data_IF_954694634592
#
_entry.id   IF_954694634592
#
_cell.length_a   1.000
_cell.length_b   1.000
_cell.length_c   1.000
_cell.angle_alpha   90.00
_cell.angle_beta   90.00
_cell.angle_gamma   90.00
#
_symmetry.space_group_name_H-M   'P 1'
#
loop_
_entity.id
_entity.type
_entity.pdbx_description
1 polymer ?
#
# COMPACT_ATOMS: atom_id res chain seq x y z
N UNK A 1 -12.04 25.23 -3.18
CA UNK A 1 -11.14 24.38 -2.05
C UNK A 1 -9.65 24.22 -2.30
N UNK A 2 -8.20 24.45 -1.84
CA UNK A 2 -7.47 24.12 -2.37
C UNK A 2 -7.33 22.93 -1.81
N UNK A 3 -5.92 22.25 -2.18
CA UNK A 3 -5.27 20.87 -2.54
C UNK A 3 -5.33 20.72 -0.99
N UNK A 4 -4.07 21.73 0.05
CA UNK A 4 -3.74 21.60 1.65
C UNK A 4 -5.49 21.42 2.59
N UNK A 5 -6.40 21.98 1.69
CA UNK A 5 -7.77 22.54 2.57
C UNK A 5 -8.63 21.11 2.23
N UNK A 6 -8.34 20.37 1.11
CA UNK A 6 -8.84 19.52 0.73
C UNK A 6 -8.46 17.86 1.67
N UNK A 7 -6.77 18.11 1.43
CA UNK A 7 -5.78 16.80 2.42
C UNK A 7 -6.27 16.59 3.26
N UNK A 8 -6.78 15.05 3.19
CA UNK A 8 -7.31 14.03 4.56
C UNK A 8 -8.66 14.72 5.05
N UNK A 9 -9.19 15.78 4.07
CA UNK A 9 -10.55 16.34 4.78
C UNK A 9 -11.83 15.29 5.55
N UNK A 10 -11.89 13.69 4.92
CA UNK A 10 -12.52 12.77 4.99
C UNK A 10 -11.38 11.61 5.87
N UNK A 11 -10.44 12.28 6.79
CA UNK A 11 -10.01 11.70 7.54
C UNK A 11 -10.32 11.81 9.40
N UNK A 12 -10.53 11.14 10.24
CA UNK A 12 -10.28 11.13 11.45
C UNK A 12 -8.87 11.67 12.12
N UNK A 13 -8.19 11.99 11.16
CA UNK A 13 -6.72 12.41 11.51
C UNK A 13 -5.96 13.30 12.46
N UNK A 14 -4.69 13.37 13.11
CA UNK A 14 -4.53 14.22 14.18
C UNK A 14 -5.07 15.30 14.41
N UNK A 15 -5.30 16.00 13.80
CA UNK A 15 -5.46 17.71 13.47
C UNK A 15 -7.44 17.63 14.15
N UNK A 16 -7.82 16.69 13.48
CA UNK A 16 -9.70 16.44 13.90
C UNK A 16 -9.63 15.76 15.22
N UNK A 17 -8.77 15.11 15.51
CA UNK A 17 -9.04 14.19 17.06
C UNK A 17 -8.35 15.33 18.00
N UNK A 18 -7.09 15.93 17.45
CA UNK A 18 -7.09 17.40 19.09
C UNK A 18 -7.82 18.32 18.93
N UNK A 19 -8.91 18.55 17.72
CA UNK A 19 -9.74 19.38 17.73
C UNK A 19 -10.81 19.05 18.67
N UNK A 20 -11.05 17.50 18.24
CA UNK A 20 -12.43 17.50 18.99
C UNK A 20 -12.21 16.31 20.13
N UNK A 21 -11.01 15.49 20.12
CA UNK A 21 -11.29 14.97 21.56
C UNK A 21 -10.64 16.17 22.74
N UNK A 22 -11.03 15.50 23.93
CA UNK A 22 -10.40 16.06 25.30
C UNK A 22 -9.19 15.92 25.46
N UNK A 23 -8.10 16.72 25.83
CA UNK A 23 -6.32 17.35 25.60
C UNK A 23 -6.25 15.47 26.11
N UNK A 24 -6.79 14.46 27.41
CA UNK A 24 -6.09 13.84 27.84
C UNK A 24 -6.85 12.35 27.22
N UNK A 25 -7.99 12.59 26.47
CA UNK A 25 -8.44 11.87 25.71
C UNK A 25 -7.44 11.41 24.32
N UNK A 26 -7.00 12.44 23.65
CA UNK A 26 -6.28 12.76 22.86
C UNK A 26 -5.27 11.84 23.27
N UNK A 27 -4.11 12.37 24.29
CA UNK A 27 -2.88 11.94 24.75
C UNK A 27 -2.91 10.47 24.88
N UNK A 28 -4.18 9.71 25.87
CA UNK A 28 -4.06 8.43 25.80
C UNK A 28 -4.01 7.86 24.98
N UNK A 29 -4.77 8.45 23.28
CA UNK A 29 -5.08 7.53 22.02
C UNK A 29 -3.36 7.59 21.56
N UNK A 30 -2.92 8.35 21.54
CA UNK A 30 -1.85 9.21 21.28
C UNK A 30 -0.75 7.91 21.77
N UNK A 31 -1.24 7.74 22.91
CA UNK A 31 0.14 6.94 23.55
C UNK A 31 -0.49 5.39 23.25
N UNK A 32 -1.51 5.14 23.22
CA UNK A 32 -2.20 3.62 22.17
C UNK A 32 -1.55 3.44 21.25
N UNK A 33 -1.47 4.57 20.43
CA UNK A 33 -1.44 4.48 18.91
C UNK A 33 0.51 3.94 18.87
N UNK A 34 1.04 5.05 19.62
CA UNK A 34 2.41 4.72 19.57
C UNK A 34 3.05 3.92 20.47
N UNK A 35 2.81 3.04 21.09
CA UNK A 35 2.87 1.78 22.13
C UNK A 35 2.64 0.60 21.93
N UNK A 36 1.30 0.61 21.36
CA UNK A 36 0.84 -0.65 20.57
C UNK A 36 -0.21 -1.11 21.84
N UNK A 37 -0.48 -0.28 23.13
CA UNK A 37 -1.34 -0.91 23.88
C UNK A 37 -2.58 -1.16 24.18
N UNK A 38 -3.40 -1.35 25.00
CA UNK A 38 -4.71 -1.58 24.38
C UNK A 38 -5.58 -0.25 24.85
N UNK A 39 -6.29 -0.19 24.24
CA UNK A 39 -7.36 1.18 24.07
C UNK A 39 -8.10 1.17 25.94
N UNK A 40 -8.09 2.09 26.36
CA UNK A 40 -9.02 1.81 27.83
C UNK A 40 -10.83 2.06 27.36
N UNK A 41 -11.70 1.43 27.91
CA UNK A 41 -13.00 1.45 28.04
C UNK A 41 -13.20 2.76 27.83
N UNK A 42 -13.11 3.37 28.35
CA UNK A 42 -13.23 4.95 29.03
C UNK A 42 -13.01 6.20 27.81
N UNK A 43 -11.69 5.74 27.15
CA UNK A 43 -11.56 6.25 26.26
C UNK A 43 -11.85 6.44 24.78
N UNK A 44 -12.30 5.08 24.70
CA UNK A 44 -12.92 4.55 23.59
C UNK A 44 -14.29 4.90 23.72
N UNK A 45 -14.78 5.10 24.53
CA UNK A 45 -16.06 5.85 24.66
C UNK A 45 -16.91 7.16 24.19
N UNK A 46 -15.37 7.76 24.75
CA UNK A 46 -15.30 9.57 24.07
C UNK A 46 -14.66 9.18 22.64
N UNK A 47 -13.91 8.70 22.34
CA UNK A 47 -13.83 8.66 21.14
C UNK A 47 -14.84 8.46 19.80
N UNK A 48 -15.55 7.32 20.54
CA UNK A 48 -16.68 7.05 19.67
C UNK A 48 -17.96 7.76 19.42
N UNK A 49 -17.78 8.70 20.50
CA UNK A 49 -18.95 9.87 20.77
C UNK A 49 -18.20 10.35 19.53
N UNK A 50 -17.47 11.43 19.66
CA UNK A 50 -16.43 12.45 18.87
C UNK A 50 -16.59 11.87 17.37
N UNK A 51 -16.22 10.48 17.04
CA UNK A 51 -16.20 10.42 15.65
C UNK A 51 -17.28 9.97 15.02
N UNK A 52 -18.37 9.55 15.96
CA UNK A 52 -19.72 9.33 15.39
C UNK A 52 -20.29 10.88 15.18
N UNK A 53 -20.16 11.58 15.85
CA UNK A 53 -20.78 13.24 15.97
C UNK A 53 -19.85 13.98 14.32
N UNK A 54 -18.53 13.68 14.19
CA UNK A 54 -17.71 14.13 13.34
C UNK A 54 -18.19 13.55 12.17
N UNK A 55 -18.52 12.34 12.00
CA UNK A 55 -18.74 11.36 10.71
C UNK A 55 -20.34 11.97 10.57
N UNK A 56 -21.95 12.34 11.40
CA UNK A 56 -22.67 12.91 11.03
C UNK A 56 -22.92 14.15 10.82
N UNK A 57 -22.15 15.22 11.20
CA UNK A 57 -21.84 16.63 10.69
C UNK A 57 -21.41 16.24 9.34
N UNK A 58 -20.76 15.20 8.47
CA UNK A 58 -20.06 14.84 7.01
C UNK A 58 -21.04 14.38 6.50
N UNK A 59 -22.82 14.40 7.09
CA UNK A 59 -23.59 13.78 6.20
C UNK A 59 -23.11 12.09 6.26
N UNK A 60 -23.02 11.34 7.18
CA UNK A 60 -22.87 10.03 7.81
C UNK A 60 -23.83 9.97 8.58
N UNK A 61 -24.55 8.06 7.79
CA UNK A 61 -25.93 7.55 8.42
C UNK A 61 -25.21 6.59 8.73
N UNK A 62 -24.72 5.99 8.39
CA UNK A 62 -23.96 4.42 8.61
C UNK A 62 -22.48 4.34 9.12
N UNK A 63 -21.77 3.46 9.88
CA UNK A 63 -20.49 2.69 10.19
C UNK A 63 -20.93 1.31 9.52
N UNK A 64 -18.87 0.92 9.65
CA UNK A 64 -18.72 -0.32 9.31
C UNK A 64 -17.30 -0.65 9.85
N UNK A 65 -17.15 -1.83 10.20
CA UNK A 65 -16.01 -1.98 10.66
C UNK A 65 -15.21 -2.53 8.92
N UNK A 66 -14.42 -1.69 8.33
CA UNK A 66 -13.43 -2.40 7.08
C UNK A 66 -12.59 -2.76 7.60
N UNK A 67 -12.11 -4.27 6.72
CA UNK A 67 -11.38 -4.65 6.62
C UNK A 67 -11.10 -5.69 5.52
N UNK A 68 -9.98 -6.30 5.36
CA UNK A 68 -9.30 -6.82 4.40
C UNK A 68 -9.40 -8.81 4.66
N UNK A 69 -10.82 -9.30 4.38
CA UNK A 69 -10.30 -10.61 4.72
C UNK A 69 -9.36 -11.55 3.70
N UNK A 70 -9.14 -12.87 3.48
CA UNK A 70 -8.30 -13.89 2.57
C UNK A 70 -8.62 -13.84 1.20
N UNK A 71 -9.92 -12.96 0.81
CA UNK A 71 -10.28 -12.82 -0.67
C UNK A 71 -9.73 -12.05 -1.57
N UNK A 72 -8.79 -11.48 -0.93
CA UNK A 72 -7.51 -10.12 -1.45
C UNK A 72 -8.22 -8.80 -1.94
N UNK A 73 -9.52 -8.45 -1.48
CA UNK A 73 -10.54 -7.22 -1.98
C UNK A 73 -10.83 -7.02 -0.27
N UNK A 74 -11.70 -6.06 0.23
CA UNK A 74 -12.03 -5.31 1.42
C UNK A 74 -13.73 -5.82 1.56
N UNK A 75 -14.02 -5.98 2.58
CA UNK A 75 -15.41 -5.86 3.19
C UNK A 75 -15.90 -5.21 3.94
N UNK A 76 -17.20 -4.95 3.66
CA UNK A 76 -17.94 -4.28 4.90
C UNK A 76 -19.26 -4.62 4.97
N UNK A 77 -19.51 -4.14 6.68
CA UNK A 77 -21.22 -4.36 6.33
C UNK A 77 -21.75 -3.24 7.70
N UNK A 78 -22.52 -2.47 6.84
CA UNK A 78 -23.07 -1.28 7.16
C UNK A 78 -24.07 -1.20 7.97
N UNK A 79 -23.97 -0.57 9.07
CA UNK A 79 -24.73 -0.58 9.97
C UNK A 79 -25.27 0.81 10.87
N UNK A 80 -26.23 1.01 10.80
CA UNK A 80 -26.89 2.61 11.36
C UNK A 80 -26.70 3.35 12.53
N UNK A 81 -26.14 4.57 12.98
CA UNK A 81 -26.24 4.84 13.83
C UNK A 81 -27.95 4.86 14.75
N UNK A 82 -28.77 4.70 13.90
CA UNK A 82 -30.00 4.83 14.54
C UNK A 82 -30.58 4.07 15.64
N UNK A 83 -30.90 4.28 16.95
CA UNK A 83 -30.73 3.34 17.90
C UNK A 83 -32.51 4.14 18.72
N UNK A 84 -33.70 3.05 18.19
CA UNK A 84 -34.76 3.24 18.59
C UNK A 84 -34.79 3.90 20.33
N UNK A 85 -36.06 4.74 20.59
CA UNK A 85 -36.07 5.18 21.57
C UNK A 85 -37.24 4.90 22.50
N UNK A 86 -37.65 4.32 23.81
CA UNK A 86 -38.85 4.59 24.41
C UNK A 86 -40.66 4.95 23.74
N UNK A 87 -40.18 6.07 23.09
CA UNK A 87 -41.06 7.02 23.40
C UNK A 87 -41.59 7.03 21.34
N UNK A 88 -40.57 6.19 20.88
CA UNK A 88 -40.75 5.77 19.35
C UNK A 88 -40.20 6.91 18.23
N UNK A 89 -39.11 7.80 19.53
CA UNK A 89 -38.15 8.16 18.69
C UNK A 89 -36.68 7.65 18.21
N UNK A 90 -35.81 8.21 18.08
CA UNK A 90 -34.32 7.69 16.99
C UNK A 90 -33.98 8.34 17.78
N UNK A 91 -32.94 7.99 18.24
CA UNK A 91 -31.02 8.93 18.63
C UNK A 91 -30.02 8.23 17.91
N UNK A 92 -29.31 9.10 17.83
CA UNK A 92 -27.87 8.85 16.50
C UNK A 92 -26.84 8.09 17.89
N UNK A 93 -26.67 6.95 17.91
CA UNK A 93 -25.93 6.41 18.80
C UNK A 93 -24.42 5.65 18.32
N UNK A 94 -23.41 5.70 18.85
CA UNK A 94 -22.11 4.87 18.30
C UNK A 94 -21.21 4.62 20.03
N UNK A 95 -21.01 3.53 20.20
CA UNK A 95 -20.45 3.19 21.75
C UNK A 95 -19.40 2.63 21.23
N UNK A 96 -18.56 2.73 22.56
CA UNK A 96 -16.83 2.52 22.18
C UNK A 96 -16.51 0.94 22.34
N UNK A 97 -18.16 0.24 23.15
CA UNK A 97 -18.11 -1.31 22.43
C UNK A 97 -18.44 -1.58 20.69
N UNK A 98 -19.02 -0.72 20.09
CA UNK A 98 -19.27 -0.55 18.81
C UNK A 98 -17.72 -0.30 18.03
N UNK A 99 -17.20 0.67 18.69
CA UNK A 99 -15.95 1.00 18.07
C UNK A 99 -14.85 -0.15 17.98
N UNK A 100 -14.41 -0.48 19.13
CA UNK A 100 -13.40 -1.65 19.76
C UNK A 100 -13.59 -2.92 18.95
N UNK A 101 -14.60 -2.89 18.74
CA UNK A 101 -15.06 -4.31 18.34
C UNK A 101 -15.99 -4.56 17.55
N UNK A 102 -16.34 -5.43 17.03
CA UNK A 102 -17.59 -5.58 15.60
C UNK A 102 -17.87 -7.18 15.61
N UNK A 103 -18.64 -7.98 15.01
CA UNK A 103 -18.69 -9.08 15.03
C UNK A 103 -19.50 -9.10 13.62
N UNK A 104 -19.01 -9.39 12.43
CA UNK A 104 -19.56 -9.90 11.06
C UNK A 104 -20.16 -11.10 11.36
N UNK A 105 -21.44 -11.28 10.69
CA UNK A 105 -21.52 -12.79 9.77
C UNK A 105 -20.43 -12.71 8.96
N UNK A 106 -19.59 -13.85 9.30
CA UNK A 106 -18.32 -14.18 8.46
C UNK A 106 -18.16 -15.50 7.68
N UNK A 107 -19.59 -16.18 7.80
CA UNK A 107 -19.66 -17.65 7.21
C UNK A 107 -18.71 -17.69 5.67
N UNK A 108 -19.64 -16.58 4.87
CA UNK A 108 -18.92 -16.80 3.69
C UNK A 108 -17.38 -16.48 3.08
N UNK A 109 -16.73 -16.17 4.26
CA UNK A 109 -15.54 -15.54 3.85
C UNK A 109 -14.63 -17.13 3.84
N UNK A 110 -13.41 -17.09 2.67
CA UNK A 110 -12.52 -17.89 2.49
C UNK A 110 -11.77 -18.18 4.28
N UNK A 111 -12.22 -19.16 4.43
CA UNK A 111 -11.12 -19.82 5.89
C UNK A 111 -9.94 -20.52 5.76
N UNK A 112 -9.40 -20.79 4.16
CA UNK A 112 -8.33 -21.90 4.29
C UNK A 112 -8.38 -22.94 4.26
N UNK A 113 -9.91 -23.53 4.80
CA UNK A 113 -10.18 -24.88 5.46
C UNK A 113 -9.49 -24.94 7.43
N UNK A 114 -9.35 -23.38 7.93
CA UNK A 114 -9.34 -23.29 9.33
C UNK A 114 -11.00 -23.14 10.34
N UNK A 115 -11.49 -23.07 9.76
CA UNK A 115 -13.13 -23.49 9.83
C UNK A 115 -13.90 -24.41 9.58
N UNK A 116 -14.95 -25.20 9.80
CA UNK A 116 -16.29 -25.65 9.44
C UNK A 116 -17.01 -24.78 8.96
N UNK A 117 -17.62 -25.13 8.14
CA UNK A 117 -18.96 -24.26 7.52
C UNK A 117 -19.96 -23.64 8.47
N UNK A 118 -20.05 -24.44 9.02
CA UNK A 118 -20.98 -23.99 10.09
C UNK A 118 -20.82 -23.19 11.34
N UNK A 119 -19.42 -22.60 11.15
CA UNK A 119 -18.71 -21.48 12.28
C UNK A 119 -18.81 -20.38 11.62
N UNK A 120 -19.73 -19.52 11.98
CA UNK A 120 -19.98 -18.12 11.22
C UNK A 120 -19.40 -17.27 11.88
N UNK A 121 -19.18 -17.68 13.15
CA UNK A 121 -18.72 -16.34 14.00
C UNK A 121 -17.42 -15.66 13.71
N UNK A 122 -17.10 -14.84 14.18
CA UNK A 122 -15.41 -14.18 13.56
C UNK A 122 -15.93 -12.38 14.50
N UNK A 123 -14.48 -12.05 14.92
CA UNK A 123 -14.76 -10.71 15.60
C UNK A 123 -13.61 -9.72 14.45
N UNK A 124 -14.14 -8.40 14.47
CA UNK A 124 -13.53 -7.34 14.13
C UNK A 124 -12.87 -6.66 15.12
N UNK A 125 -11.51 -6.05 15.04
CA UNK A 125 -10.99 -5.11 16.16
C UNK A 125 -10.19 -3.83 15.67
N UNK A 126 -10.78 -2.79 16.19
CA UNK A 126 -10.28 -1.54 15.44
C UNK A 126 -8.53 -1.31 15.72
N UNK A 127 -8.08 -1.14 14.52
CA UNK A 127 -6.62 -0.67 14.33
C UNK A 127 -6.25 0.70 14.73
N UNK A 128 -6.27 1.23 15.73
CA UNK A 128 -5.92 2.59 15.65
C UNK A 128 -4.76 2.89 15.00
N UNK A 129 -4.09 2.37 14.74
CA UNK A 129 -2.71 2.78 13.92
C UNK A 129 -3.20 3.48 12.49
N UNK A 130 -4.34 3.29 11.87
CA UNK A 130 -4.99 3.00 10.77
C UNK A 130 -5.88 4.13 11.05
N UNK A 131 -6.16 5.66 10.81
CA UNK A 131 -7.19 6.47 11.16
C UNK A 131 -8.50 6.22 10.26
N UNK A 132 -9.50 6.12 11.36
CA UNK A 132 -11.00 6.29 10.52
C UNK A 132 -11.15 7.00 9.35
N UNK A 133 -12.43 6.52 8.39
CA UNK A 133 -12.46 7.53 7.58
C UNK A 133 -13.92 7.26 7.19
N UNK A 134 -14.61 8.66 6.19
CA UNK A 134 -15.43 8.49 5.41
C UNK A 134 -15.24 7.99 4.22
N UNK A 135 -16.27 7.05 3.75
CA UNK A 135 -16.72 6.90 2.11
C UNK A 135 -17.88 7.90 1.72
N UNK A 136 -17.81 8.15 0.34
CA UNK A 136 -18.78 8.56 -0.17
C UNK A 136 -19.25 7.75 -1.57
N UNK A 137 -20.45 7.60 -1.36
CA UNK A 137 -20.88 6.86 -2.70
C UNK A 137 -21.38 7.61 -3.93
N UNK A 138 -21.77 6.96 -5.19
CA UNK A 138 -22.32 8.35 -6.11
C UNK A 138 -23.88 9.08 -5.60
N UNK A 139 -24.57 8.40 -4.94
CA UNK A 139 -25.73 8.73 -4.37
C UNK A 139 -25.58 9.77 -3.11
N UNK A 140 -24.19 10.29 -2.68
CA UNK A 140 -23.88 11.63 -1.95
C UNK A 140 -24.13 10.63 -0.50
N UNK A 141 -24.11 9.27 -0.44
CA UNK A 141 -24.47 8.36 0.82
C UNK A 141 -22.93 8.30 1.57
N UNK A 142 -22.60 8.78 2.53
CA UNK A 142 -21.22 8.81 3.34
C UNK A 142 -21.59 8.00 4.54
N UNK A 143 -20.69 7.23 4.83
CA UNK A 143 -20.45 6.09 5.27
C UNK A 143 -18.80 5.83 6.46
N UNK A 144 -19.28 6.13 7.84
CA UNK A 144 -18.18 6.02 8.59
C UNK A 144 -17.48 4.83 8.70
N UNK A 145 -16.02 4.23 8.24
CA UNK A 145 -15.23 3.18 8.23
C UNK A 145 -14.15 3.29 8.94
N UNK A 146 -14.21 2.06 9.68
CA UNK A 146 -13.42 1.70 10.84
C UNK A 146 -12.22 0.74 10.53
N UNK A 147 -10.60 1.09 9.75
CA UNK A 147 -9.82 0.12 9.77
C UNK A 147 -9.75 -0.97 10.65
N UNK A 148 -10.22 -2.28 10.57
CA UNK A 148 -10.14 -3.35 11.53
C UNK A 148 -9.25 -4.43 11.22
N UNK A 149 -8.93 -5.57 12.17
CA UNK A 149 -8.24 -6.58 12.00
C UNK A 149 -9.49 -7.53 12.25
N UNK A 150 -9.45 -8.70 11.23
CA UNK A 150 -10.94 -9.52 11.69
C UNK A 150 -9.91 -11.16 11.96
N UNK A 151 -10.81 -11.85 12.65
CA UNK A 151 -10.86 -12.90 13.24
C UNK A 151 -11.29 -14.05 13.70
N UNK A 152 -11.02 -15.18 13.59
CA UNK A 152 -11.84 -15.90 13.91
C UNK A 152 -12.48 -16.39 15.69
N UNK A 153 -13.74 -16.75 15.73
CA UNK A 153 -14.12 -17.38 16.85
C UNK A 153 -13.06 -17.79 18.18
N UNK A 154 -12.58 -18.72 17.19
CA UNK A 154 -11.22 -19.09 17.93
C UNK A 154 -9.93 -18.58 18.09
N UNK A 155 -10.11 -17.10 17.24
CA UNK A 155 -8.80 -16.08 17.21
C UNK A 155 -7.72 -16.17 16.43
N UNK A 156 -7.67 -17.21 15.31
CA UNK A 156 -7.12 -18.01 14.12
C UNK A 156 -7.48 -16.29 13.04
N UNK A 157 -6.31 -15.76 12.80
CA UNK A 157 -6.63 -14.62 11.77
C UNK A 157 -6.93 -15.11 10.42
N UNK A 158 -8.27 -14.35 10.24
CA UNK A 158 -8.82 -14.20 8.53
C UNK A 158 -8.77 -13.43 7.90
N UNK A 159 -7.54 -12.46 7.71
CA UNK A 159 -7.30 -11.55 7.00
C UNK A 159 -5.87 -11.22 6.93
N UNK A 160 -5.95 -10.39 6.06
CA UNK A 160 -4.33 -9.91 5.83
C UNK A 160 -3.45 -8.94 6.71
N UNK A 161 -4.51 -8.40 7.75
CA UNK A 161 -4.22 -7.32 8.84
C UNK A 161 -3.35 -7.62 9.70
N UNK A 162 -3.71 -8.75 9.97
CA UNK A 162 -3.24 -9.31 11.31
C UNK A 162 -1.83 -9.64 11.47
N UNK A 163 -1.93 -10.81 9.92
CA UNK A 163 -0.40 -11.45 9.85
C UNK A 163 0.37 -10.44 9.28
N UNK A 164 0.40 -9.16 8.83
CA UNK A 164 0.90 -7.92 8.65
C UNK A 164 1.69 -7.03 9.68
N UNK A 165 0.48 -7.36 10.55
CA UNK A 165 0.73 -6.23 11.92
C UNK A 165 2.00 -7.14 12.76
N UNK A 166 1.77 -8.61 12.98
CA UNK A 166 2.31 -9.48 13.41
C UNK A 166 4.04 -9.71 12.84
N UNK A 167 4.15 -9.43 11.39
CA UNK A 167 5.23 -9.31 10.68
C UNK A 167 6.11 -8.14 11.13
N UNK A 168 5.31 -6.91 10.94
CA UNK A 168 5.70 -5.68 11.46
C UNK A 168 6.45 -5.50 12.51
N UNK A 169 5.85 -6.48 13.70
CA UNK A 169 6.18 -6.05 15.45
C UNK A 169 7.42 -7.03 15.55
N UNK A 170 7.61 -8.01 14.51
CA UNK A 170 8.66 -9.55 14.58
C UNK A 170 10.26 -8.42 14.24
N UNK A 171 9.64 -8.15 12.48
CA UNK A 171 10.88 -7.55 12.27
C UNK A 171 11.39 -6.06 13.00
N UNK A 172 10.45 -5.57 13.74
CA UNK A 172 11.13 -3.95 14.48
C UNK A 172 11.69 -4.59 15.60
N UNK A 173 11.32 -5.79 16.77
CA UNK A 173 11.60 -6.50 17.48
C UNK A 173 13.01 -6.59 17.15
N UNK A 174 13.52 -7.31 16.05
CA UNK A 174 15.08 -7.76 15.57
C UNK A 174 15.67 -6.15 15.13
N UNK A 175 15.55 -5.60 14.45
CA UNK A 175 15.63 -5.08 13.81
C UNK A 175 16.57 -3.69 14.92
N UNK A 176 15.43 -3.76 15.75
CA UNK A 176 15.80 -2.76 17.23
C UNK A 176 16.73 -3.74 17.97
N UNK A 177 17.28 -4.57 18.22
CA UNK A 177 18.17 -5.54 18.97
C UNK A 177 19.46 -5.53 18.13
N UNK A 178 19.65 -5.48 16.70
CA UNK A 178 20.86 -5.50 16.18
C UNK A 178 20.86 -3.73 16.21
N UNK A 179 20.02 -2.68 16.16
CA UNK A 179 20.61 -2.10 16.42
C UNK A 179 21.07 -1.45 17.90
N UNK A 180 20.83 -1.97 19.00
CA UNK A 180 21.08 -2.16 20.18
C UNK A 180 22.58 -2.57 20.34
N UNK A 181 22.60 -3.90 19.59
CA UNK A 181 24.42 -4.71 19.81
C UNK A 181 25.22 -3.55 18.98
N UNK A 182 24.55 -2.56 18.05
CA UNK A 182 25.55 -1.64 17.22
C UNK A 182 25.82 -0.40 18.06
N UNK A 183 25.31 -0.42 19.36
CA UNK A 183 25.43 1.05 19.95
C UNK A 183 24.47 2.09 20.06
N UNK A 184 23.35 1.77 19.13
CA UNK A 184 22.40 3.08 19.15
C UNK A 184 21.07 2.68 21.02
N UNK A 185 21.16 3.76 21.25
CA UNK A 185 20.65 3.83 22.23
C UNK A 185 19.10 4.46 22.67
N UNK A 186 19.25 5.65 21.39
CA UNK A 186 17.92 6.64 21.23
C UNK A 186 17.15 6.42 20.79
N UNK A 187 16.46 5.49 18.92
CA UNK A 187 15.77 4.62 18.77
C UNK A 187 14.96 3.86 19.42
N UNK A 188 13.97 3.88 19.56
CA UNK A 188 12.51 3.59 20.55
C UNK A 188 12.20 2.03 19.15
N UNK A 189 11.79 2.59 18.03
CA UNK A 189 10.88 2.34 17.54
C UNK A 189 11.56 1.73 15.99
N UNK A 190 11.64 0.70 15.06
CA UNK A 190 12.23 0.34 14.19
C UNK A 190 10.45 0.13 13.33
N UNK A 191 10.55 0.89 12.43
CA UNK A 191 9.02 0.92 11.39
C UNK A 191 9.59 0.40 10.10
N UNK A 192 8.60 -0.09 9.50
CA UNK A 192 9.03 -1.08 7.42
C UNK A 192 8.00 0.88 7.10
N UNK A 193 8.28 0.89 5.95
CA UNK A 193 7.73 1.73 4.82
C UNK A 193 7.58 1.26 3.75
N UNK A 194 6.49 1.47 2.91
CA UNK A 194 6.33 0.85 1.41
C UNK A 194 5.89 2.14 0.98
N UNK A 195 6.01 2.07 -0.47
CA UNK A 195 5.62 2.95 -1.54
C UNK A 195 5.05 2.16 -2.84
N UNK A 196 3.87 1.84 -2.65
CA UNK A 196 3.36 1.06 -4.18
C UNK A 196 3.01 1.55 -5.08
N UNK A 197 3.66 1.22 -6.30
CA UNK A 197 3.68 2.30 -7.69
C UNK A 197 2.29 1.17 -7.74
N UNK A 198 1.40 1.65 -8.45
CA UNK A 198 0.44 0.84 -8.78
C UNK A 198 -0.16 0.98 -10.62
N UNK A 199 0.10 0.35 -11.19
CA UNK A 199 -0.35 0.09 -12.51
C UNK A 199 -1.68 -0.16 -12.96
N UNK A 200 -2.23 -0.10 -14.29
CA UNK A 200 -3.98 -0.38 -14.62
C UNK A 200 -3.75 -0.20 -15.70
N UNK A 201 -5.26 -0.44 -16.19
CA UNK A 201 -5.21 -0.63 -18.13
C UNK A 201 -6.76 0.52 -17.86
N UNK A 202 -7.28 1.48 -18.11
CA UNK A 202 -8.52 1.98 -18.67
C UNK A 202 -8.72 1.63 -20.10
N UNK A 203 -10.25 1.17 -20.11
CA UNK A 203 -11.40 0.91 -21.42
C UNK A 203 -12.26 1.46 -20.94
N UNK A 204 -12.85 1.91 -22.34
CA UNK A 204 -14.10 2.69 -22.70
C UNK A 204 -15.65 1.52 -22.23
N UNK A 205 -16.29 1.77 -21.57
CA UNK A 205 -17.42 1.04 -20.53
C UNK A 205 -17.81 0.10 -22.08
N UNK A 206 -18.28 1.15 -23.20
CA UNK A 206 -18.96 0.51 -24.12
C UNK A 206 -18.52 -0.90 -25.09
N UNK A 207 -17.06 -0.48 -24.90
CA UNK A 207 -16.16 -1.71 -25.43
C UNK A 207 -15.93 -2.70 -24.45
N UNK A 208 -15.70 -2.50 -22.86
CA UNK A 208 -15.93 -3.38 -22.19
C UNK A 208 -17.02 -4.40 -21.89
N UNK A 209 -18.27 -4.14 -22.08
CA UNK A 209 -19.49 -4.40 -22.21
C UNK A 209 -19.81 -5.45 -23.15
N UNK A 210 -19.00 -5.22 -24.59
CA UNK A 210 -19.36 -5.87 -25.78
C UNK A 210 -18.34 -7.44 -25.27
N UNK A 211 -17.51 -7.23 -24.23
CA UNK A 211 -16.37 -8.41 -24.06
C UNK A 211 -16.93 -9.32 -22.81
N UNK A 212 -17.64 -10.42 -23.10
CA UNK A 212 -17.51 -10.95 -22.02
C UNK A 212 -16.39 -11.73 -21.43
N UNK A 213 -15.80 -12.16 -21.92
CA UNK A 213 -14.26 -12.46 -21.34
C UNK A 213 -13.84 -11.15 -20.32
N UNK A 214 -14.04 -10.39 -20.69
CA UNK A 214 -13.11 -9.17 -19.77
C UNK A 214 -13.83 -9.15 -18.69
N UNK A 215 -15.14 -8.83 -18.83
CA UNK A 215 -16.04 -8.91 -17.99
C UNK A 215 -16.34 -9.87 -16.50
N UNK A 216 -15.94 -11.15 -17.13
CA UNK A 216 -15.93 -12.41 -16.20
C UNK A 216 -14.71 -13.02 -15.72
N UNK A 217 -13.38 -12.58 -16.84
CA UNK A 217 -12.12 -13.15 -16.41
C UNK A 217 -11.17 -11.48 -16.05
N UNK A 218 -11.37 -10.73 -16.07
CA UNK A 218 -10.59 -9.31 -15.87
C UNK A 218 -9.74 -9.21 -17.19
N UNK A 219 -9.68 -10.40 -18.13
CA UNK A 219 -8.44 -10.54 -19.53
C UNK A 219 -9.35 -10.81 -20.54
N UNK A 220 -9.18 -10.06 -21.55
CA UNK A 220 -8.98 -10.94 -22.43
C UNK A 220 -8.51 -12.52 -23.14
N UNK A 221 -9.39 -13.55 -23.10
CA UNK A 221 -9.17 -14.99 -23.68
C UNK A 221 -8.97 -14.75 -25.12
N UNK A 222 -9.35 -14.45 -26.20
CA UNK A 222 -9.09 -14.51 -27.57
C UNK A 222 -9.38 -13.14 -27.89
N UNK A 223 -8.56 -12.71 -29.39
CA UNK A 223 -8.33 -11.06 -29.75
C UNK A 223 -6.95 -11.05 -30.52
N UNK A 224 -7.27 -10.76 -32.11
CA UNK A 224 -6.34 -10.38 -32.66
C UNK A 224 -5.28 -9.69 -31.94
N UNK A 225 -4.09 -9.82 -33.05
CA UNK A 225 -2.92 -8.45 -32.20
C UNK A 225 -3.67 -7.31 -32.68
N UNK A 226 -3.26 -6.23 -31.66
CA UNK A 226 -3.56 -4.48 -32.31
C UNK A 226 -3.41 -4.38 -33.65
N UNK A 227 -3.48 -3.64 -34.58
CA UNK A 227 -3.28 -2.98 -35.90
C UNK A 227 -1.98 -2.25 -35.55
N UNK A 228 -1.67 -1.45 -34.32
CA UNK A 228 -0.40 -0.55 -33.54
C UNK A 228 -0.41 -0.86 -32.41
N UNK A 229 1.10 -1.58 -32.33
CA UNK A 229 1.16 -2.48 -30.74
C UNK A 229 1.87 -1.37 -29.85
N UNK A 230 2.68 -1.65 -29.39
CA UNK A 230 3.77 -1.34 -28.13
C UNK A 230 5.15 -1.17 -28.91
N UNK A 231 5.17 -1.49 -29.75
CA UNK A 231 6.71 -1.28 -30.44
C UNK A 231 7.52 -0.39 -30.82
N UNK A 232 7.28 0.90 -30.86
CA UNK A 232 7.54 2.15 -31.00
C UNK A 232 7.95 2.37 -29.51
N UNK A 233 6.88 2.18 -28.12
CA UNK A 233 7.11 2.57 -27.26
C UNK A 233 6.97 4.11 -27.04
N UNK A 234 6.08 4.88 -27.70
CA UNK A 234 5.42 6.32 -27.82
C UNK A 234 4.13 6.72 -27.25
N UNK A 235 4.22 5.44 -26.14
CA UNK A 235 3.14 6.10 -25.18
C UNK A 235 3.49 5.94 -23.78
N UNK A 236 5.09 5.35 -23.59
CA UNK A 236 5.45 5.40 -22.23
C UNK A 236 6.23 7.13 -22.21
N UNK A 237 5.56 7.70 -20.78
CA UNK A 237 5.88 9.10 -21.00
C UNK A 237 5.47 9.97 -21.86
N UNK A 238 4.27 9.95 -22.63
CA UNK A 238 3.53 10.37 -23.75
C UNK A 238 2.61 11.32 -23.10
N UNK A 239 1.93 12.28 -24.19
CA UNK A 239 1.16 13.22 -23.77
C UNK A 239 0.16 12.03 -23.44
N UNK A 240 -0.60 12.58 -21.86
CA UNK A 240 -1.65 11.95 -21.74
C UNK A 240 -3.08 12.61 -22.29
N UNK A 241 -4.14 11.96 -22.71
CA UNK A 241 -5.05 12.32 -23.56
C UNK A 241 -6.09 13.17 -22.69
N UNK A 242 -6.73 14.16 -22.60
CA UNK A 242 -7.35 15.02 -21.79
C UNK A 242 -8.62 14.43 -21.64
N UNK A 243 -9.31 13.18 -21.94
CA UNK A 243 -10.38 12.52 -21.56
C UNK A 243 -9.93 11.36 -20.40
N UNK A 244 -8.10 11.07 -20.62
CA UNK A 244 -7.82 10.34 -19.48
C UNK A 244 -7.14 11.34 -17.93
N UNK A 245 -7.10 12.31 -18.84
CA UNK A 245 -6.50 13.75 -17.57
C UNK A 245 -7.68 13.63 -16.60
N UNK A 246 -8.74 14.23 -17.29
CA UNK A 246 -9.90 14.72 -16.49
C UNK A 246 -10.49 13.34 -15.14
N UNK A 247 -9.92 12.07 -15.70
CA UNK A 247 -9.98 11.14 -15.20
C UNK A 247 -9.00 11.03 -13.85
N UNK A 248 -8.14 11.06 -14.19
CA UNK A 248 -6.66 11.52 -13.31
C UNK A 248 -6.67 12.56 -12.23
N UNK A 249 -7.35 13.02 -12.72
CA UNK A 249 -7.79 14.53 -11.88
C UNK A 249 -8.79 14.23 -10.67
N UNK A 250 -10.17 13.96 -11.45
CA UNK A 250 -10.38 13.21 -10.04
C UNK A 250 -10.32 12.39 -9.02
N UNK A 251 -9.57 11.58 -9.48
CA UNK A 251 -8.82 10.45 -8.94
C UNK A 251 -8.11 11.04 -7.82
N UNK A 252 -7.08 11.91 -7.95
CA UNK A 252 -5.84 12.37 -7.37
C UNK A 252 -7.01 13.55 -5.84
N UNK A 253 -8.02 14.04 -6.04
CA UNK A 253 -8.82 14.54 -5.55
C UNK A 253 -10.10 13.86 -4.68
N UNK A 254 -10.21 12.93 -4.87
CA UNK A 254 -10.68 11.51 -4.02
C UNK A 254 -9.75 10.72 -3.23
N UNK A 255 -8.28 10.89 -3.82
CA UNK A 255 -7.15 10.28 -2.88
C UNK A 255 -6.52 11.03 -2.09
N UNK A 256 -7.22 12.18 -2.00
CA UNK A 256 -6.17 13.58 -1.14
C UNK A 256 -7.41 13.58 -0.39
N UNK A 257 -9.04 13.94 -0.30
CA UNK A 257 -9.74 13.86 0.55
C UNK A 257 -9.61 12.61 1.57
N UNK A 258 -9.34 11.85 1.11
CA UNK A 258 -9.04 10.41 1.88
C UNK A 258 -7.03 10.38 2.58
N UNK A 259 -7.00 11.52 2.63
CA UNK A 259 -4.85 11.34 2.91
C UNK A 259 -4.07 10.97 1.81
N UNK A 260 -4.52 9.91 1.28
CA UNK A 260 -3.32 9.58 0.14
C UNK A 260 -2.81 10.06 -0.74
N UNK A 261 -1.15 10.39 -0.12
CA UNK A 261 -0.16 11.27 -0.77
C UNK A 261 -0.44 10.78 -2.71
N UNK A 262 -1.20 10.65 -3.11
CA UNK A 262 -0.80 10.88 -4.87
C UNK A 262 -0.08 11.63 -5.38
N UNK A 263 1.21 11.28 -5.86
CA UNK A 263 2.12 12.32 -6.32
C UNK A 263 2.24 11.82 -7.68
N UNK A 264 2.23 10.96 -8.35
CA UNK A 264 2.79 10.63 -9.43
C UNK A 264 1.69 9.47 -10.50
N UNK A 265 1.73 10.29 -11.81
CA UNK A 265 0.90 9.61 -12.93
C UNK A 265 1.43 9.80 -14.06
N UNK A 266 1.83 8.91 -14.98
CA UNK A 266 1.80 8.78 -16.39
C UNK A 266 1.24 7.92 -17.07
N UNK A 267 1.39 7.50 -18.19
CA UNK A 267 1.05 6.87 -19.23
C UNK A 267 2.10 5.72 -18.85
N UNK A 268 1.99 4.30 -19.33
CA UNK A 268 3.03 3.11 -18.94
C UNK A 268 3.39 2.52 -20.83
N UNK A 269 3.68 1.84 -20.94
CA UNK A 269 4.11 1.04 -22.02
C UNK A 269 3.50 0.86 -23.26
N UNK A 270 2.49 0.16 -22.64
CA UNK A 270 1.44 -0.21 -23.21
C UNK A 270 0.06 0.57 -23.30
N UNK A 271 -0.28 0.39 -24.61
CA UNK A 271 -1.63 1.19 -24.88
C UNK A 271 -2.58 0.90 -23.84
N UNK A 272 -3.03 2.71 -23.47
CA UNK A 272 -3.94 2.58 -22.79
C UNK A 272 -3.66 2.00 -21.02
N UNK A 273 -2.73 1.52 -20.89
CA UNK A 273 -1.99 1.50 -19.75
C UNK A 273 -1.56 2.82 -18.77
N UNK A 274 -1.48 3.00 -17.57
CA UNK A 274 -1.31 4.19 -16.65
C UNK A 274 -0.73 3.56 -15.49
N UNK A 275 0.50 4.59 -14.58
CA UNK A 275 0.82 4.20 -13.03
C UNK A 275 -0.04 5.32 -12.56
N UNK A 276 -0.44 5.10 -11.06
CA UNK A 276 -0.08 5.93 -10.30
C UNK A 276 0.65 5.40 -9.00
N UNK A 277 1.74 6.80 -8.31
CA UNK A 277 2.18 6.62 -7.33
C UNK A 277 2.22 7.39 -6.26
N UNK A 278 1.72 6.65 -5.18
CA UNK A 278 1.81 8.06 -3.76
C UNK A 278 2.83 7.76 -3.16
N UNK A 279 3.15 8.59 -2.24
CA UNK A 279 4.47 9.10 -1.38
C UNK A 279 4.61 7.74 -0.59
N UNK A 280 5.34 7.24 -0.13
CA UNK A 280 5.53 6.23 1.03
C UNK A 280 5.16 7.06 2.19
N UNK A 281 4.67 5.41 2.94
CA UNK A 281 4.14 5.73 4.44
C UNK A 281 5.11 4.25 5.11
N UNK A 282 3.91 4.30 6.31
CA UNK A 282 4.26 3.19 7.37
C UNK A 282 3.54 1.96 6.83
N UNK A 283 4.11 0.76 7.07
CA UNK A 283 3.87 -0.35 6.07
C UNK A 283 2.17 -0.50 5.98
N UNK A 284 1.75 -0.43 7.30
CA UNK A 284 0.41 -1.01 7.29
C UNK A 284 -0.54 -0.07 6.74
N UNK A 285 -0.20 1.57 7.23
CA UNK A 285 -1.60 2.39 6.22
C UNK A 285 -1.26 2.21 5.10
N UNK A 286 0.06 1.83 4.27
CA UNK A 286 -0.02 2.26 3.01
C UNK A 286 -0.71 0.97 2.25
N UNK A 287 -0.92 -0.23 3.02
CA UNK A 287 -1.46 -1.60 2.81
C UNK A 287 -2.98 -1.08 2.56
N UNK A 288 -3.53 -0.22 3.65
CA UNK A 288 -5.38 0.30 3.86
C UNK A 288 -5.14 1.28 2.30
N UNK A 289 -4.26 1.99 2.56
CA UNK A 289 -4.29 3.11 0.99
C UNK A 289 -3.90 2.73 -0.37
N UNK A 290 -3.21 1.18 -0.11
CA UNK A 290 -3.47 0.85 -1.31
C UNK A 290 -5.05 -0.08 -1.90
N UNK A 291 -5.54 -0.52 -0.44
CA UNK A 291 -6.56 -0.88 -0.81
C UNK A 291 -7.67 -0.37 -1.28
N UNK A 292 -7.96 1.26 -0.38
CA UNK A 292 -8.59 2.31 -0.82
C UNK A 292 -8.18 3.04 -2.30
N UNK A 293 -7.18 2.94 -2.85
CA UNK A 293 -6.56 3.39 -4.10
C UNK A 293 -7.02 2.42 -5.13
N UNK A 294 -7.13 0.84 -4.82
CA UNK A 294 -7.61 0.01 -6.34
C UNK A 294 -9.62 0.50 -5.96
N UNK A 295 -9.71 0.84 -4.81
CA UNK A 295 -11.54 0.64 -5.64
C UNK A 295 -11.41 1.99 -5.81
N UNK A 296 -10.96 3.13 -5.53
CA UNK A 296 -11.31 4.47 -6.09
C UNK A 296 -11.23 4.69 -7.45
N UNK A 297 -9.88 3.88 -7.90
CA UNK A 297 -9.91 3.93 -9.51
C UNK A 297 -10.54 3.34 -9.85
N UNK A 298 -11.28 2.15 -9.74
CA UNK A 298 -12.31 1.52 -10.70
C UNK A 298 -13.64 2.70 -10.16
N UNK A 299 -14.07 3.01 -8.68
CA UNK A 299 -15.16 3.97 -8.77
C UNK A 299 -15.58 5.12 -10.07
N UNK A 300 -13.74 5.50 -9.35
CA UNK A 300 -13.85 6.82 -10.90
C UNK A 300 -13.96 6.69 -12.12
N UNK A 301 -13.49 5.74 -12.41
CA UNK A 301 -12.97 5.35 -14.05
C UNK A 301 -14.23 4.71 -14.26
N UNK A 302 -16.15 4.67 -13.63
CA UNK A 302 -16.99 4.35 -14.22
C UNK A 302 -17.66 5.84 -14.08
N UNK A 303 -17.18 6.59 -13.50
CA UNK A 303 -18.13 8.25 -13.33
C UNK A 303 -17.64 8.43 -14.81
N UNK A 304 -16.70 7.88 -15.22
CA UNK A 304 -15.69 9.07 -16.61
C UNK A 304 -16.07 7.58 -17.79
N UNK A 305 -17.22 6.58 -17.58
CA UNK A 305 -17.74 6.30 -18.79
C UNK A 305 -16.48 5.01 -19.14
N UNK A 306 -15.66 4.74 -17.99
CA UNK A 306 -14.48 3.88 -18.26
C UNK A 306 -14.57 2.90 -17.61
N UNK A 307 -13.59 1.58 -17.62
CA UNK A 307 -13.55 0.59 -16.62
C UNK A 307 -11.91 0.58 -16.28
N UNK A 308 -11.60 0.77 -15.24
CA UNK A 308 -10.49 0.03 -14.49
C UNK A 308 -9.70 -1.10 -14.86
N UNK A 309 -8.81 -2.01 -15.29
CA UNK A 309 -8.68 -2.87 -15.16
C UNK A 309 -7.38 -3.15 -14.42
N UNK A 310 -7.29 -3.81 -13.32
CA UNK A 310 -6.35 -4.16 -12.43
C UNK A 310 -5.60 -5.47 -12.59
N UNK A 311 -6.34 -6.67 -13.24
CA UNK A 311 -5.73 -7.30 -13.62
C UNK A 311 -4.41 -7.67 -14.29
N UNK A 312 -3.25 -8.39 -13.91
CA UNK A 312 -1.39 -8.13 -14.44
C UNK A 312 -1.50 -8.55 -15.85
N UNK A 313 -2.30 -8.78 -16.49
CA UNK A 313 -2.19 -9.08 -17.97
C UNK A 313 -3.92 -9.28 -18.67
N UNK A 314 -4.38 -7.94 -18.96
CA UNK A 314 -5.53 -7.62 -19.15
C UNK A 314 -5.53 -8.81 -20.85
N UNK A 315 -4.60 -8.28 -21.77
CA UNK A 315 -4.46 -8.48 -23.04
C UNK A 315 -2.73 -8.96 -23.06
N UNK A 316 -3.42 -10.06 -24.46
CA UNK A 316 -1.57 -11.08 -24.61
C UNK A 316 -1.24 -9.90 -25.41
N UNK A 317 0.11 -10.22 -25.43
CA UNK A 317 1.08 -10.03 -26.10
C UNK A 317 1.74 -8.36 -26.04
N UNK A 318 0.65 -7.62 -25.01
CA UNK A 318 1.75 -6.27 -24.83
C UNK A 318 1.98 -6.29 -23.25
N UNK A 319 2.60 -5.20 -22.78
CA UNK A 319 2.79 -4.95 -21.62
C UNK A 319 1.54 -5.62 -20.19
N UNK A 320 2.55 -6.18 -19.24
CA UNK A 320 1.42 -6.41 -18.00
C UNK A 320 0.88 -5.02 -17.12
N UNK A 321 0.23 -5.48 -16.42
CA UNK A 321 0.23 -4.43 -15.07
C UNK A 321 0.80 -4.74 -14.23
N UNK A 322 1.99 -4.08 -13.28
CA UNK A 322 2.56 -4.77 -11.96
C UNK A 322 2.10 -3.80 -11.02
N UNK A 323 2.49 -3.56 -9.98
CA UNK A 323 2.71 -2.75 -8.42
C UNK A 323 3.66 -3.21 -7.81
N UNK A 324 4.69 -2.15 -8.11
CA UNK A 324 6.09 -2.17 -7.27
C UNK A 324 6.02 -1.39 -5.89
N UNK A 325 6.51 -2.41 -5.25
CA UNK A 325 6.37 -1.95 -3.65
C UNK A 325 8.18 -1.57 -3.25
N UNK A 326 8.45 -0.21 -3.23
CA UNK A 326 9.66 0.52 -2.72
C UNK A 326 9.43 0.68 -1.18
N UNK A 327 10.56 -0.88 -0.34
CA UNK A 327 10.42 -0.77 0.39
C UNK A 327 11.28 -0.56 1.86
N UNK A 328 11.74 -0.19 2.88
CA UNK A 328 12.45 0.46 3.51
C UNK A 328 12.34 0.07 4.72
N UNK A 329 13.43 0.36 5.59
CA UNK A 329 12.96 0.33 7.19
C UNK A 329 13.54 1.57 7.90
N UNK A 330 12.92 1.99 8.86
CA UNK A 330 13.27 3.32 9.70
C UNK A 330 13.01 3.72 11.13
N UNK A 331 13.89 4.49 11.84
CA UNK A 331 13.52 4.74 13.10
C UNK A 331 12.91 5.52 13.24
N UNK A 332 12.47 6.00 14.67
CA UNK A 332 11.28 6.57 14.94
C UNK A 332 12.10 8.08 15.23
N UNK A 333 13.20 8.21 15.25
CA UNK A 333 14.20 9.28 15.65
C UNK A 333 14.76 9.67 13.67
N UNK A 334 14.41 8.70 12.55
CA UNK A 334 14.34 9.36 11.25
C UNK A 334 15.23 8.84 10.63
N UNK A 335 16.09 7.77 10.99
CA UNK A 335 17.50 7.14 10.18
C UNK A 335 16.95 5.94 9.32
N UNK A 336 16.67 6.41 8.04
CA UNK A 336 16.69 5.16 7.25
C UNK A 336 17.90 4.15 7.23
N UNK A 337 17.87 3.28 7.61
CA UNK A 337 18.60 1.49 7.89
C UNK A 337 19.43 0.79 6.84
N UNK A 338 18.24 1.31 5.41
CA UNK A 338 18.84 1.21 4.32
C UNK A 338 19.28 2.62 3.37
N UNK A 339 20.04 3.41 4.10
CA UNK A 339 20.63 4.71 3.82
C UNK A 339 21.78 4.56 3.38
N UNK A 340 22.39 4.29 2.35
CA UNK A 340 24.21 3.96 2.48
C UNK A 340 24.84 5.63 3.22
N UNK A 341 23.97 6.51 2.58
CA UNK A 341 25.77 8.10 3.20
C UNK A 341 26.52 8.14 2.02
N UNK A 342 27.50 8.71 2.46
CA UNK A 342 28.23 9.60 1.37
C UNK A 342 29.51 8.18 1.19
N UNK A 343 29.64 7.53 2.06
CA UNK A 343 30.85 6.72 2.17
C UNK A 343 30.25 5.06 2.56
N UNK A 344 29.87 4.45 1.75
CA UNK A 344 28.82 3.35 2.13
C UNK A 344 29.86 2.11 2.56
N UNK A 345 30.57 2.17 2.50
CA UNK A 345 32.00 1.37 2.55
C UNK A 345 32.39 1.74 4.23
N UNK A 346 32.27 2.56 5.05
CA UNK A 346 32.52 3.44 6.42
C UNK A 346 31.26 2.65 7.43
N UNK A 347 30.13 2.86 6.75
CA UNK A 347 28.50 3.04 7.05
C UNK A 347 28.47 1.33 7.43
N UNK A 348 28.74 0.89 8.74
CA UNK A 348 28.91 -0.47 9.02
C UNK A 348 27.31 -0.66 9.68
N UNK A 349 26.66 0.23 9.41
CA UNK A 349 24.93 -0.28 10.08
C UNK A 349 24.17 -0.54 9.07
N UNK A 350 24.33 0.59 7.86
CA UNK A 350 24.16 -0.62 6.40
C UNK A 350 24.20 -1.77 5.73
N UNK A 351 25.74 -1.09 5.92
CA UNK A 351 26.09 -2.90 5.41
C UNK A 351 25.79 -4.03 6.29
N UNK A 352 25.46 -4.55 7.70
CA UNK A 352 25.12 -5.09 8.55
C UNK A 352 23.16 -5.40 8.01
N UNK A 353 22.42 -4.49 7.74
CA UNK A 353 21.08 -4.24 7.24
C UNK A 353 21.29 -4.63 6.07
N UNK A 354 21.65 -4.38 5.35
CA UNK A 354 21.83 -4.85 3.56
C UNK A 354 22.53 -6.57 3.62
N UNK A 355 23.57 -7.01 4.38
CA UNK A 355 23.79 -7.93 4.38
C UNK A 355 22.76 -8.55 4.89
N UNK A 356 21.67 -8.47 6.01
CA UNK A 356 20.96 -9.45 6.71
C UNK A 356 20.10 -9.74 5.66
N UNK A 357 19.64 -8.18 4.43
CA UNK A 357 18.22 -8.48 3.82
C UNK A 357 19.01 -9.23 2.56
N UNK A 358 20.21 -9.51 2.03
CA UNK A 358 20.59 -9.66 0.81
C UNK A 358 20.71 -11.98 1.81
N UNK A 359 20.55 -12.00 3.03
CA UNK A 359 20.33 -13.16 3.19
C UNK A 359 19.47 -13.73 3.65
N UNK A 360 18.33 -12.55 3.82
CA UNK A 360 16.67 -12.93 4.37
C UNK A 360 15.76 -13.72 2.45
N UNK A 361 16.71 -12.80 1.47
CA UNK A 361 15.92 -12.89 0.39
C UNK A 361 16.55 -13.81 -0.19
N UNK A 362 17.72 -14.45 -0.11
CA UNK A 362 18.77 -16.03 -0.46
C UNK A 362 17.87 -17.35 0.06
N UNK A 363 17.44 -16.98 1.71
CA UNK A 363 16.96 -18.19 2.32
C UNK A 363 15.77 -18.03 1.86
N UNK A 364 14.84 -17.21 1.90
CA UNK A 364 13.51 -17.34 1.76
C UNK A 364 12.68 -16.95 0.00
N UNK A 365 13.54 -17.06 -0.74
CA UNK A 365 13.35 -16.93 -2.15
C UNK A 365 11.93 -17.50 -2.52
N UNK A 366 11.80 -18.84 -2.08
CA UNK A 366 10.37 -19.60 -2.54
C UNK A 366 9.33 -19.26 -1.43
N UNK A 367 9.07 -18.46 0.02
CA UNK A 367 8.57 -17.33 0.63
C UNK A 367 7.92 -16.26 -0.61
N UNK A 368 8.53 -15.69 -0.93
CA UNK A 368 8.65 -14.20 -1.24
C UNK A 368 8.12 -14.62 -3.09
N UNK A 369 8.38 -16.01 -3.46
CA UNK A 369 7.59 -16.30 -4.95
C UNK A 369 6.40 -16.50 -4.55
N UNK A 370 6.02 -17.57 -3.74
CA UNK A 370 4.93 -17.74 -3.62
C UNK A 370 3.63 -16.80 -2.98
N UNK A 371 4.18 -15.74 -2.67
CA UNK A 371 3.58 -14.65 -2.11
C UNK A 371 2.80 -13.55 -2.76
N UNK A 372 3.41 -13.83 -4.22
CA UNK A 372 3.14 -13.35 -5.46
C UNK A 372 3.02 -13.93 -6.57
N UNK A 373 2.80 -15.38 -6.61
CA UNK A 373 1.83 -16.65 -7.42
C UNK A 373 0.75 -16.27 -7.49
N UNK A 374 0.01 -16.16 -8.30
CA UNK A 374 -1.33 -16.09 -8.92
C UNK A 374 -1.92 -16.50 -9.63
N UNK A 375 -2.99 -16.74 -10.55
CA UNK A 375 -3.21 -17.14 -11.93
C UNK A 375 -3.20 -15.88 -12.65
N UNK A 376 -3.32 -14.81 -12.52
CA UNK A 376 -3.52 -13.25 -13.15
C UNK A 376 -1.72 -13.12 -13.37
N UNK A 377 -1.17 -13.33 -12.21
CA UNK A 377 0.66 -12.74 -12.38
C UNK A 377 1.25 -13.92 -12.68
N UNK A 378 1.07 -15.14 -12.89
CA UNK A 378 1.36 -15.85 -13.95
C UNK A 378 1.57 -15.82 -15.27
N UNK A 379 0.77 -14.97 -16.23
CA UNK A 379 0.58 -14.65 -17.32
C UNK A 379 1.53 -12.72 -17.58
N UNK A 380 1.59 -12.37 -16.28
CA UNK A 380 2.83 -11.66 -16.60
C UNK A 380 4.15 -11.53 -15.87
N UNK A 381 4.57 -12.53 -15.41
CA UNK A 381 5.89 -12.40 -14.79
C UNK A 381 6.46 -13.49 -15.96
N UNK A 382 7.93 -13.13 -16.25
CA UNK A 382 8.73 -13.14 -17.13
C UNK A 382 8.23 -12.95 -18.28
N UNK A 383 7.89 -11.77 -18.70
CA UNK A 383 7.43 -11.05 -20.12
C UNK A 383 7.64 -9.84 -20.17
N UNK A 384 7.60 -9.41 -21.25
CA UNK A 384 7.92 -7.33 -21.24
C UNK A 384 7.81 -6.87 -20.59
N UNK A 385 9.18 -6.20 -19.83
CA UNK A 385 9.87 -5.68 -18.56
C UNK A 385 9.33 -6.50 -17.24
N UNK A 386 7.96 -7.35 -17.28
CA UNK A 386 7.81 -8.31 -15.72
C UNK A 386 9.12 -9.01 -15.28
N UNK A 387 9.62 -8.75 -14.20
CA UNK A 387 10.69 -9.67 -13.47
C UNK A 387 10.93 -11.14 -14.14
N UNK A 388 11.59 -12.17 -14.01
CA UNK A 388 11.37 -13.21 -14.07
C UNK A 388 10.55 -14.15 -13.34
N UNK A 389 10.03 -15.01 -13.09
CA UNK A 389 9.52 -15.82 -11.66
C UNK A 389 10.81 -16.64 -10.81
N UNK A 390 11.99 -16.04 -10.78
CA UNK A 390 13.03 -16.23 -10.50
C UNK A 390 13.41 -15.08 -9.36
N UNK A 391 13.61 -15.27 -8.25
CA UNK A 391 14.00 -14.14 -6.98
C UNK A 391 15.62 -14.31 -6.99
N UNK A 392 16.04 -12.88 -7.68
CA UNK A 392 16.97 -12.40 -7.57
C UNK A 392 17.37 -11.15 -7.39
N UNK A 393 18.06 -10.49 -6.73
CA UNK A 393 19.10 -9.21 -5.25
C UNK A 393 19.67 -8.40 -6.86
N UNK A 394 19.06 -7.27 -7.08
CA UNK A 394 20.49 -6.08 -7.55
C UNK A 394 20.45 -5.12 -6.85
N UNK A 395 22.23 -5.43 -6.60
CA UNK A 395 22.56 -4.23 -5.95
C UNK A 395 23.59 -3.00 -6.48
N UNK A 396 23.45 -3.09 -7.86
CA UNK A 396 24.49 -2.34 -8.65
C UNK A 396 26.03 -2.87 -8.26
N UNK A 397 26.63 -2.33 -9.28
CA UNK A 397 28.15 -2.65 -8.93
C UNK A 397 28.76 -2.24 -7.75
N UNK A 398 28.76 -1.12 -8.09
CA UNK A 398 29.57 -0.21 -6.16
C UNK A 398 29.15 -1.47 -4.96
N UNK A 399 28.18 -1.28 -4.82
CA UNK A 399 27.71 -2.31 -3.63
C UNK A 399 28.04 -3.54 -3.23
N UNK A 400 27.97 -4.46 -4.88
CA UNK A 400 28.44 -5.85 -5.10
C UNK A 400 29.91 -5.65 -4.58
N UNK A 401 31.14 -4.68 -5.66
CA UNK A 401 32.16 -4.70 -4.88
C UNK A 401 32.48 -4.57 -3.73
N UNK A 402 31.62 -3.61 -3.14
CA UNK A 402 31.88 -3.52 -1.70
C UNK A 402 32.00 -5.05 -0.56
N UNK A 403 30.51 -5.12 -0.76
CA UNK A 403 30.13 -6.40 -0.28
C UNK A 403 30.89 -7.71 -0.63
N UNK A 404 31.44 -7.65 -1.81
CA UNK A 404 32.70 -8.84 -2.21
C UNK A 404 33.76 -9.05 -1.64
N UNK A 405 34.33 -7.60 -1.16
CA UNK A 405 35.85 -7.09 -0.95
C UNK A 405 35.62 -7.51 0.75
N UNK A 406 34.67 -7.25 1.32
CA UNK A 406 34.49 -7.45 2.74
C UNK A 406 34.32 -8.77 2.76
N UNK A 407 33.58 -9.60 2.12
CA UNK A 407 33.32 -11.26 2.05
C UNK A 407 35.16 -11.96 1.67
N UNK A 408 35.78 -11.39 1.18
CA UNK A 408 36.85 -11.52 0.68
C UNK A 408 38.32 -10.95 1.95
N UNK A 409 37.69 -10.27 2.40
CA UNK A 409 38.96 -9.41 4.18
C UNK A 409 39.71 -8.74 2.98
N UNK A 410 39.42 -8.28 2.01
CA UNK A 410 40.24 -7.37 0.85
C UNK A 410 39.67 -5.79 1.50
N UNK A 411 40.70 -4.94 1.32
CA UNK A 411 41.03 -3.32 1.90
C UNK A 411 40.30 -3.06 0.84
N UNK A 412 39.26 -2.39 1.33
CA UNK A 412 38.00 -1.24 0.40
C UNK A 412 38.74 -0.46 0.00
N UNK A 413 39.27 -0.26 -1.50
CA UNK A 413 40.15 1.02 -1.60
C UNK A 413 38.46 2.37 -2.14
N UNK A 414 38.81 3.53 -1.36
CA UNK A 414 38.38 5.11 -1.79
C UNK A 414 38.03 4.69 -3.28
N UNK A 415 37.16 4.58 -4.30
CA UNK A 415 37.15 5.15 -5.53
C UNK A 415 35.98 6.76 -5.43
N UNK A 416 37.38 7.19 -6.03
CA UNK A 416 37.28 8.70 -5.44
C UNK A 416 35.69 9.55 -6.70
N UNK A 417 35.76 10.60 -6.51
CA UNK A 417 34.72 11.44 -6.46
C UNK A 417 33.69 10.97 -7.56
N UNK A 418 31.75 11.90 -7.36
CA UNK A 418 31.14 11.59 -7.91
C UNK A 418 31.54 12.13 -9.14
N UNK A 419 31.19 11.49 -10.57
CA UNK A 419 31.52 11.63 -12.19
C UNK A 419 30.44 12.63 -12.39
N UNK A 420 30.70 13.97 -12.94
CA UNK A 420 29.96 14.72 -13.16
C UNK A 420 29.46 13.77 -14.69
N UNK A 421 28.51 13.73 -15.61
CA UNK A 421 27.96 13.35 -16.70
C UNK A 421 28.13 14.91 -18.00
N UNK A 422 29.40 14.49 -18.84
CA UNK A 422 29.64 15.44 -19.96
C UNK A 422 27.99 15.53 -20.42
N UNK A 423 27.05 16.16 -20.64
CA UNK A 423 26.09 16.62 -21.39
C UNK A 423 26.40 17.20 -23.02
N UNK A 424 27.66 17.50 -22.94
CA UNK A 424 27.74 18.29 -24.05
C UNK A 424 27.14 19.57 -24.39
N UNK A 425 26.15 20.17 -23.66
CA UNK A 425 25.43 21.38 -23.45
C UNK A 425 25.99 22.29 -22.72
N UNK A 426 26.26 23.70 -22.49
CA UNK A 426 27.08 24.15 -21.46
C UNK A 426 25.56 24.86 -20.66
N UNK A 427 24.37 24.88 -21.21
CA UNK A 427 23.83 26.13 -20.60
C UNK A 427 22.40 24.71 -20.06
N UNK A 428 23.21 23.47 -19.94
CA UNK A 428 22.54 22.46 -18.65
C UNK A 428 23.59 22.57 -17.59
N UNK A 429 22.77 22.09 -16.28
CA UNK A 429 23.24 21.43 -15.41
C UNK A 429 24.03 20.50 -15.35
N UNK A 430 25.26 20.63 -14.46
CA UNK A 430 25.80 19.30 -14.60
C UNK A 430 25.38 18.27 -14.11
N UNK A 431 25.07 17.47 -14.09
CA UNK A 431 24.21 15.87 -13.17
C UNK A 431 25.36 15.16 -12.96
N UNK A 432 25.09 14.98 -12.05
CA UNK A 432 26.06 14.10 -11.10
C UNK A 432 26.04 12.43 -11.66
N UNK A 433 26.57 11.92 -12.28
CA UNK A 433 26.59 10.28 -12.50
C UNK A 433 25.67 9.60 -11.07
N UNK A 434 25.02 9.20 -11.25
CA UNK A 434 24.23 8.13 -10.16
C UNK A 434 25.28 7.13 -10.11
N UNK A 435 25.32 6.41 -8.72
CA UNK A 435 26.51 5.39 -9.00
C UNK A 435 25.91 4.33 -9.19
N UNK A 436 24.90 3.99 -9.12
CA UNK A 436 23.44 2.61 -9.80
C UNK A 436 23.10 2.52 -11.07
N UNK A 437 23.55 2.30 -12.16
CA UNK A 437 22.91 1.67 -13.14
C UNK A 437 21.00 0.89 -12.67
N UNK A 438 19.83 1.31 -13.18
CA UNK A 438 19.03 0.44 -12.95
C UNK A 438 18.62 -0.18 -13.58
N UNK A 439 19.27 -1.89 -13.13
CA UNK A 439 18.64 -2.93 -14.10
C UNK A 439 17.18 -3.10 -13.48
N UNK A 440 16.21 -2.88 -14.62
CA UNK A 440 14.66 -3.14 -14.97
C UNK A 440 14.49 -4.52 -14.57
N UNK A 441 15.02 -5.65 -14.86
CA UNK A 441 14.43 -6.66 -14.70
C UNK A 441 14.84 -7.67 -13.81
N UNK A 442 15.33 -6.93 -13.24
CA UNK A 442 15.51 -7.95 -11.04
C UNK A 442 14.39 -8.10 -10.49
N UNK A 443 13.84 -9.01 -9.80
CA UNK A 443 12.66 -9.14 -9.02
C UNK A 443 12.87 -8.10 -7.69
N UNK A 444 13.74 -8.09 -7.44
CA UNK A 444 14.22 -7.17 -5.96
C UNK A 444 15.92 -6.37 -6.44
N UNK A 445 15.23 -5.36 -6.17
CA UNK A 445 16.53 -4.35 -7.25
C UNK A 445 16.61 -3.14 -5.78
N UNK A 446 17.88 -2.61 -5.48
CA UNK A 446 18.16 -1.99 -4.39
C UNK A 446 18.11 -0.54 -5.21
N UNK A 447 17.18 0.91 -5.06
CA UNK A 447 17.08 1.87 -5.57
C UNK A 447 17.52 3.01 -4.87
N UNK A 448 19.45 3.23 -4.49
CA UNK A 448 19.43 4.33 -3.50
C UNK A 448 19.42 4.34 -1.35
N UNK A 449 18.65 3.84 -1.79
CA UNK A 449 17.77 4.07 -0.10
C UNK A 449 16.60 2.80 0.02
N UNK A 450 16.45 2.07 -0.61
CA UNK A 450 15.40 1.02 -0.36
C UNK A 450 15.41 0.29 -1.05
N UNK A 451 14.87 -0.88 -1.11
CA UNK A 451 14.37 -2.11 -1.98
C UNK A 451 13.24 -2.03 -2.68
N UNK A 452 13.11 -2.43 -3.86
CA UNK A 452 12.07 -2.37 -4.81
C UNK A 452 11.62 -3.98 -5.46
N UNK A 453 10.56 -3.92 -4.92
CA UNK A 453 10.16 -5.21 -5.19
C UNK A 453 9.04 -5.07 -6.16
N UNK A 454 9.40 -6.03 -7.45
CA UNK A 454 8.89 -5.90 -8.51
C UNK A 454 7.87 -7.16 -9.03
N UNK A 455 7.75 -8.07 -8.72
CA UNK A 455 7.18 -9.08 -8.72
C UNK A 455 5.25 -9.42 -8.23
N UNK A 456 5.05 -7.98 -7.34
CA UNK A 456 3.58 -7.95 -6.93
C UNK A 456 2.92 -7.72 -8.18
N UNK A 457 1.53 -8.78 -7.97
CA UNK A 457 0.62 -8.24 -9.03
C UNK A 457 -0.11 -6.73 -8.89
N UNK A 458 -0.86 -6.45 -9.89
CA UNK A 458 -1.37 -5.18 -9.44
C UNK A 458 -2.83 -5.17 -9.19
N UNK A 459 -3.34 -6.82 -9.28
CA UNK A 459 -4.79 -6.70 -8.30
C UNK A 459 -3.91 -6.81 -6.85
N UNK A 460 -2.98 -7.66 -6.78
CA UNK A 460 -2.67 -8.22 -4.80
C UNK A 460 -2.77 -7.43 -4.33
N UNK A 461 -2.88 -7.85 -3.03
CA UNK A 461 -2.53 -7.05 -1.86
C UNK A 461 -1.47 -6.80 -1.44
N UNK A 462 -0.59 -5.54 -1.26
CA UNK A 462 0.63 -5.73 -0.51
C UNK A 462 0.79 -6.14 0.91
N UNK A 463 0.00 -6.80 1.43
CA UNK A 463 0.34 -7.39 2.73
C UNK A 463 1.17 -8.72 2.78
N UNK A 464 0.46 -9.34 1.74
CA UNK A 464 1.12 -10.36 1.45
C UNK A 464 2.31 -10.82 1.27
N UNK A 465 2.86 -10.14 0.00
CA UNK A 465 4.35 -9.87 -0.18
C UNK A 465 4.96 -9.05 1.14
#
# INVERSE_FOLDING_TARGET
>A
MTVPELFGSNVFNNKTMKERLPKETYKALQKTINTGSTLPPDVASVVANAMKDWAIEKGASHYTHWFQPLTGITAEKHDSFISPTDDGGVIMEFSGKQLIQGEPDASSFPSGGLRVTFEARGYTAWDCTSPAFLKEDESGDVTLCIPTAFCSYKGEALDKKTPLLRSMNVVAKQALRVLRAMGNTTSKIVGSTVGAEQEYFLVEKEYYLQRLDLMTCGRSLFGAPAPKGQELEDQYFGAIKDRVSAYMKDLDIELWKMGISSKTKHNEVAPAQFEMAPVFTTTNMATDHNQLVMETMQKVALRHGMVCLLHEKPYAGVNGSGKHNNWSLSTDDGINLLEPGQTPEDNAQFLVFISALVKAVDTHADILRATCGSSGNDHRLGANEAPPAIISIFLGQELSDVLEKLAKGEKICKKGACQTLKIGVDSLPELPMDNTDRNRTSPFAFTGNKFEFRMVGSSQSIAGP
#
